data_IF_828983654055
#
_entry.id   IF_828983654055
#
_cell.length_a   1.000
_cell.length_b   1.000
_cell.length_c   1.000
_cell.angle_alpha   90.00
_cell.angle_beta   90.00
_cell.angle_gamma   90.00
#
_symmetry.space_group_name_H-M   'P 1'
#
loop_
_entity.id
_entity.type
_entity.pdbx_description
1 polymer ?
#
# COMPACT_ATOMS: atom_id res chain seq x y z
N UNK A 1 29.29 37.36 -78.99
CA UNK A 1 28.42 37.98 -77.91
C UNK A 1 28.02 36.41 -76.84
N UNK A 2 28.73 36.35 -76.43
CA UNK A 2 28.33 34.91 -75.49
C UNK A 2 27.82 35.81 -74.21
N UNK A 3 26.76 34.70 -73.74
CA UNK A 3 25.75 35.44 -72.54
C UNK A 3 26.35 34.94 -71.04
N UNK A 4 26.77 36.11 -70.31
CA UNK A 4 26.95 36.35 -69.07
C UNK A 4 26.16 36.18 -68.22
N UNK A 5 24.68 36.31 -68.55
CA UNK A 5 23.60 35.74 -67.85
C UNK A 5 23.13 34.35 -67.46
N UNK A 6 23.61 33.43 -68.13
CA UNK A 6 23.53 31.93 -67.70
C UNK A 6 24.20 31.32 -65.96
N UNK A 7 25.11 32.35 -66.12
CA UNK A 7 25.90 31.76 -64.92
C UNK A 7 25.79 32.07 -63.53
N UNK A 8 24.97 33.16 -63.28
CA UNK A 8 24.56 33.85 -62.17
C UNK A 8 23.67 33.24 -61.49
N UNK A 9 22.61 32.51 -62.50
CA UNK A 9 21.46 32.14 -61.35
C UNK A 9 21.74 30.65 -60.93
N UNK A 10 22.91 29.96 -60.90
CA UNK A 10 23.04 28.24 -60.78
C UNK A 10 23.64 28.57 -59.33
N UNK A 11 24.28 30.00 -58.75
CA UNK A 11 25.07 29.48 -57.48
C UNK A 11 23.62 30.05 -55.81
N UNK A 12 22.84 30.06 -56.30
CA UNK A 12 21.79 30.87 -55.23
C UNK A 12 20.86 29.63 -54.64
N UNK A 13 21.31 27.96 -54.79
CA UNK A 13 20.31 27.26 -54.27
C UNK A 13 21.57 26.22 -53.57
N UNK A 14 22.37 26.77 -52.26
CA UNK A 14 23.14 26.20 -51.49
C UNK A 14 23.32 26.70 -50.41
N UNK A 15 21.92 27.49 -50.05
CA UNK A 15 22.31 27.67 -48.07
C UNK A 15 20.56 27.53 -47.43
N UNK A 16 20.87 26.50 -47.18
CA UNK A 16 19.44 26.44 -45.74
C UNK A 16 19.30 24.59 -45.75
N UNK A 17 19.58 24.55 -44.42
CA UNK A 17 18.80 23.66 -43.24
C UNK A 17 20.47 22.52 -42.72
N UNK A 18 21.02 23.28 -42.21
CA UNK A 18 21.90 22.99 -40.78
C UNK A 18 21.38 23.77 -39.56
N UNK A 19 20.36 23.85 -39.42
CA UNK A 19 19.53 24.43 -38.12
C UNK A 19 19.12 23.24 -37.10
N UNK A 20 18.40 21.95 -37.60
CA UNK A 20 17.14 20.69 -36.92
C UNK A 20 18.30 20.45 -35.64
N UNK A 21 19.34 19.52 -35.61
CA UNK A 21 19.81 18.35 -35.10
C UNK A 21 20.45 19.22 -33.63
N UNK A 22 20.22 20.17 -33.32
CA UNK A 22 20.73 20.37 -31.94
C UNK A 22 19.34 20.70 -30.86
N UNK A 23 17.90 20.63 -31.56
CA UNK A 23 16.56 21.03 -31.01
C UNK A 23 16.28 19.36 -30.53
N UNK A 24 16.35 18.58 -31.20
CA UNK A 24 16.51 16.98 -30.96
C UNK A 24 16.93 16.37 -30.17
N UNK A 25 18.47 17.20 -29.76
CA UNK A 25 18.83 16.19 -29.05
C UNK A 25 19.07 17.02 -27.02
N UNK A 26 18.67 18.03 -27.09
CA UNK A 26 17.89 18.68 -25.82
C UNK A 26 16.45 18.18 -25.53
N UNK A 27 15.63 18.11 -26.67
CA UNK A 27 13.86 17.47 -26.84
C UNK A 27 14.13 16.14 -25.81
N UNK A 28 15.25 15.11 -26.67
CA UNK A 28 15.56 13.81 -26.39
C UNK A 28 16.16 13.73 -24.99
N UNK A 29 16.94 14.59 -24.74
CA UNK A 29 17.52 14.85 -23.27
C UNK A 29 16.41 14.85 -22.10
N UNK A 30 15.62 16.29 -22.12
CA UNK A 30 14.43 16.23 -21.53
C UNK A 30 13.30 15.27 -21.60
N UNK A 31 13.11 14.64 -22.42
CA UNK A 31 12.30 13.62 -22.60
C UNK A 31 12.91 11.93 -21.71
N UNK A 32 14.68 11.79 -21.85
CA UNK A 32 15.15 10.67 -20.85
C UNK A 32 14.77 11.03 -19.11
N UNK A 33 15.23 11.96 -19.20
CA UNK A 33 14.85 12.43 -17.65
C UNK A 33 13.32 12.83 -16.96
N UNK A 34 12.78 12.81 -17.87
CA UNK A 34 10.87 12.53 -17.68
C UNK A 34 11.07 11.23 -17.29
N UNK A 35 11.55 10.65 -18.35
CA UNK A 35 11.18 8.96 -18.42
C UNK A 35 11.79 8.77 -16.72
N UNK A 36 12.41 9.24 -16.19
CA UNK A 36 13.47 9.07 -15.55
C UNK A 36 12.62 9.32 -13.85
N UNK A 37 12.48 10.52 -13.99
CA UNK A 37 11.33 10.48 -12.85
C UNK A 37 10.11 9.88 -13.10
N UNK A 38 9.24 9.81 -14.09
CA UNK A 38 7.97 8.56 -14.44
C UNK A 38 8.13 7.46 -13.99
N UNK A 39 9.52 6.40 -13.82
CA UNK A 39 9.76 5.29 -13.23
C UNK A 39 9.99 5.48 -11.32
N UNK A 40 10.99 6.57 -11.88
CA UNK A 40 10.99 6.90 -10.09
C UNK A 40 9.64 6.94 -9.25
N UNK A 41 8.90 7.53 -9.78
CA UNK A 41 7.54 8.38 -9.38
C UNK A 41 6.62 6.93 -8.97
N UNK A 42 6.58 5.92 -10.44
CA UNK A 42 5.96 5.17 -10.30
C UNK A 42 6.47 3.69 -9.51
N UNK A 43 7.68 3.63 -9.24
CA UNK A 43 8.50 2.44 -8.23
C UNK A 43 8.06 2.69 -6.54
N UNK A 44 7.86 4.06 -6.18
CA UNK A 44 7.48 4.62 -4.95
C UNK A 44 5.97 4.08 -4.99
N UNK A 45 5.10 4.61 -6.15
CA UNK A 45 3.46 4.22 -5.47
C UNK A 45 3.34 3.06 -5.81
N UNK A 46 4.52 2.22 -6.47
CA UNK A 46 4.33 0.46 -6.38
C UNK A 46 4.36 0.25 -4.96
N UNK A 47 5.56 0.11 -4.37
CA UNK A 47 5.84 0.24 -2.76
C UNK A 47 4.62 0.70 -2.12
N UNK A 48 4.17 1.70 -1.88
CA UNK A 48 3.22 2.06 -1.10
C UNK A 48 1.92 0.72 -1.52
N UNK A 49 1.55 0.72 -2.91
CA UNK A 49 0.45 -0.10 -2.82
C UNK A 49 1.05 -1.27 -2.46
N UNK A 50 2.09 -1.85 -2.61
CA UNK A 50 1.83 -3.52 -2.15
C UNK A 50 2.27 -3.44 -0.77
N UNK A 51 2.45 -2.40 0.35
CA UNK A 51 2.59 -2.20 1.45
C UNK A 51 0.88 -2.35 1.67
N UNK A 52 0.25 -1.78 1.33
CA UNK A 52 -1.31 -1.92 1.49
C UNK A 52 -2.05 -3.55 1.52
N UNK A 53 -1.41 -3.84 0.20
CA UNK A 53 -2.00 -5.03 -0.59
C UNK A 53 -1.76 -6.65 0.62
N UNK A 54 -0.12 -6.36 0.95
CA UNK A 54 0.31 -7.23 2.35
C UNK A 54 0.02 -6.55 3.53
N UNK A 55 -0.55 -5.78 4.06
CA UNK A 55 -1.48 -5.30 5.00
C UNK A 55 -2.30 -6.24 5.42
N UNK A 56 -3.35 -5.99 4.06
CA UNK A 56 -5.41 -5.98 4.35
C UNK A 56 -4.41 -7.79 3.98
N UNK A 57 -3.98 -8.28 3.30
CA UNK A 57 -3.74 -10.16 3.60
C UNK A 57 -3.14 -10.28 4.71
N UNK A 58 -2.88 -9.81 5.73
CA UNK A 58 -2.44 -10.20 6.71
C UNK A 58 -3.38 -10.35 7.57
N UNK A 59 -3.96 -9.08 7.81
CA UNK A 59 -5.31 -8.87 8.62
C UNK A 59 -6.37 -9.60 8.27
N UNK A 60 -6.50 -10.21 7.19
CA UNK A 60 -7.56 -11.26 7.13
C UNK A 60 -7.25 -12.14 7.23
N UNK A 61 -5.49 -12.70 7.38
CA UNK A 61 -5.83 -13.85 8.10
C UNK A 61 -5.45 -14.02 9.58
N UNK A 62 -5.12 -12.83 10.39
CA UNK A 62 -5.32 -12.56 11.34
C UNK A 62 -6.93 -12.84 12.30
N UNK A 63 -7.97 -12.17 11.14
CA UNK A 63 -9.78 -12.17 11.84
C UNK A 63 -9.97 -13.64 11.09
N UNK A 64 -9.02 -14.38 10.16
CA UNK A 64 -9.70 -15.60 9.81
C UNK A 64 -9.39 -16.73 11.19
N UNK A 65 -8.45 -16.42 11.19
CA UNK A 65 -7.51 -17.22 12.63
C UNK A 65 -8.04 -17.06 14.17
N UNK A 66 -8.70 -15.85 14.37
CA UNK A 66 -8.87 -15.30 15.63
C UNK A 66 -10.51 -15.25 16.02
N UNK A 67 -11.22 -14.86 14.77
CA UNK A 67 -12.26 -14.66 15.28
C UNK A 67 -13.35 -15.68 14.70
N UNK A 68 -14.42 -15.95 15.54
CA UNK A 68 -15.33 -16.73 15.26
C UNK A 68 -16.73 -15.97 14.77
N UNK A 69 -17.16 -15.94 13.74
CA UNK A 69 -18.59 -15.20 13.46
C UNK A 69 -19.54 -16.55 13.29
N UNK A 70 -20.62 -16.44 13.86
CA UNK A 70 -21.95 -17.40 13.48
C UNK A 70 -22.32 -17.84 12.17
N UNK A 71 -21.98 -16.29 11.17
CA UNK A 71 -22.19 -16.90 9.59
C UNK A 71 -21.46 -17.44 8.60
N UNK A 72 -20.02 -18.21 9.51
CA UNK A 72 -19.55 -19.33 9.16
C UNK A 72 -19.47 -20.99 9.37
N UNK A 73 -20.53 -20.79 9.97
CA UNK A 73 -20.95 -22.35 10.54
C UNK A 73 -21.08 -22.85 9.36
N UNK A 74 -20.07 -23.89 7.93
CA UNK A 74 -20.59 -24.24 7.24
C UNK A 74 -18.78 -25.22 7.34
N UNK A 75 -18.25 -25.37 8.36
CA UNK A 75 -17.56 -26.68 8.18
C UNK A 75 -16.83 -27.00 9.64
N UNK A 76 -17.50 -28.39 10.27
CA UNK A 76 -17.35 -29.22 11.31
C UNK A 76 -16.68 -29.11 12.82
N UNK A 77 -17.06 -29.62 13.43
CA UNK A 77 -16.81 -30.07 14.83
C UNK A 77 -15.63 -29.38 15.68
N UNK A 78 -16.16 -28.72 16.48
CA UNK A 78 -15.49 -29.28 17.95
C UNK A 78 -16.62 -28.47 18.76
N UNK A 79 -17.00 -29.20 20.00
CA UNK A 79 -17.89 -29.21 21.12
C UNK A 79 -17.32 -28.38 22.31
N UNK A 80 -16.75 -27.59 22.63
CA UNK A 80 -16.92 -26.81 24.21
C UNK A 80 -18.08 -25.61 24.18
N UNK A 81 -19.43 -26.37 24.94
CA UNK A 81 -20.34 -25.44 25.12
C UNK A 81 -19.42 -24.27 26.93
N UNK A 82 -19.46 -23.19 26.59
CA UNK A 82 -20.14 -22.81 27.95
C UNK A 82 -20.94 -21.54 27.62
N UNK A 83 -22.09 -21.73 28.45
CA UNK A 83 -23.21 -20.86 28.52
C UNK A 83 -23.25 -18.97 28.55
N UNK A 84 -23.24 -18.38 27.10
CA UNK A 84 -23.89 -17.34 28.05
C UNK A 84 -24.94 -16.44 27.28
N UNK A 85 -26.01 -17.07 27.76
CA UNK A 85 -27.32 -16.28 26.87
C UNK A 85 -27.30 -14.87 26.66
N UNK A 86 -26.82 -14.04 25.19
CA UNK A 86 -27.78 -13.28 24.85
C UNK A 86 -27.67 -12.88 23.59
N UNK A 87 -28.96 -13.05 22.93
CA UNK A 87 -29.00 -13.61 21.64
C UNK A 87 -28.67 -12.23 20.48
N UNK A 88 -27.61 -11.93 20.56
CA UNK A 88 -27.02 -11.16 19.85
C UNK A 88 -25.97 -12.32 18.83
N UNK A 89 -25.64 -12.15 17.20
CA UNK A 89 -24.23 -12.87 17.02
C UNK A 89 -23.64 -12.51 17.72
N UNK A 90 -22.79 -14.26 17.92
CA UNK A 90 -21.93 -15.05 18.66
C UNK A 90 -20.72 -14.33 17.96
N UNK A 91 -20.24 -12.72 18.21
CA UNK A 91 -19.03 -12.70 17.72
C UNK A 91 -17.73 -13.06 19.14
N UNK A 92 -17.00 -13.87 18.51
CA UNK A 92 -16.01 -14.15 19.74
C UNK A 92 -14.89 -14.03 18.93
N UNK A 93 -13.53 -13.58 20.26
CA UNK A 93 -12.02 -13.23 19.71
C UNK A 93 -11.69 -14.67 20.19
N UNK A 94 -10.61 -15.23 20.07
CA UNK A 94 -9.46 -15.97 20.33
C UNK A 94 -8.71 -15.11 20.94
N UNK A 95 -8.20 -14.83 21.75
CA UNK A 95 -7.23 -13.86 22.31
C UNK A 95 -5.90 -14.60 22.26
N UNK A 96 -6.10 -15.50 23.00
CA UNK A 96 -4.98 -16.46 23.11
C UNK A 96 -4.25 -17.03 21.91
N UNK A 97 -4.85 -16.74 20.35
CA UNK A 97 -3.90 -17.15 19.26
C UNK A 97 -3.64 -16.33 19.33
N UNK A 98 -3.95 -14.55 19.33
CA UNK A 98 -3.15 -13.28 18.96
C UNK A 98 -2.54 -13.13 19.98
N UNK A 99 -2.05 -13.65 21.36
CA UNK A 99 -1.17 -13.56 21.83
C UNK A 99 -0.04 -14.30 22.01
N UNK A 100 -0.09 -15.52 20.82
CA UNK A 100 0.69 -16.48 20.22
C UNK A 100 1.60 -15.37 18.82
N UNK A 101 0.62 -15.03 18.21
CA UNK A 101 1.13 -13.82 17.03
C UNK A 101 1.90 -12.91 17.34
N UNK A 102 1.56 -12.07 18.96
CA UNK A 102 1.64 -11.09 19.11
C UNK A 102 1.44 -10.64 20.63
N UNK A 103 2.69 -10.53 21.31
CA UNK A 103 2.38 -10.82 22.91
C UNK A 103 2.01 -9.13 23.25
N UNK A 104 2.22 -8.16 22.79
CA UNK A 104 1.68 -6.73 22.66
C UNK A 104 0.42 -6.54 22.52
N UNK A 105 -0.86 -8.07 22.38
CA UNK A 105 -1.88 -7.86 21.70
C UNK A 105 -2.72 -7.26 23.44
N UNK A 106 -3.89 -6.24 22.96
CA UNK A 106 -4.24 -5.68 24.32
C UNK A 106 -6.12 -5.78 24.08
N UNK A 107 -6.27 -5.58 22.93
CA UNK A 107 -7.72 -5.41 23.07
C UNK A 107 -7.61 -6.10 20.98
N UNK A 108 -9.16 -6.17 21.15
CA UNK A 108 -10.06 -6.56 19.74
C UNK A 108 -10.90 -5.03 19.64
N UNK A 109 -10.95 -3.88 18.47
CA UNK A 109 -12.29 -2.98 18.19
C UNK A 109 -13.03 -3.92 16.75
N UNK A 110 -14.14 -3.33 17.38
CA UNK A 110 -15.60 -3.94 16.02
C UNK A 110 -16.19 -2.87 16.18
N UNK A 111 -16.69 -2.81 14.58
CA UNK A 111 -17.77 -1.69 14.42
C UNK A 111 -18.15 -2.35 13.11
N UNK A 112 -19.58 -2.82 13.82
CA UNK A 112 -20.30 -3.87 12.75
C UNK A 112 -21.20 -3.25 11.53
N UNK A 113 -21.64 -1.88 12.12
CA UNK A 113 -22.64 -0.97 11.46
C UNK A 113 -22.16 -0.25 10.20
N UNK A 114 -20.69 -0.76 10.23
CA UNK A 114 -20.09 0.73 9.57
C UNK A 114 -19.41 0.66 7.97
N UNK A 115 -19.60 0.58 7.34
CA UNK A 115 -19.60 0.63 5.59
C UNK A 115 -18.55 0.08 5.50
N UNK A 116 -17.29 0.30 6.05
CA UNK A 116 -15.92 0.11 6.16
C UNK A 116 -15.63 -0.54 6.76
N UNK A 117 -16.29 -1.68 7.76
CA UNK A 117 -16.12 -3.12 8.43
C UNK A 117 -14.72 -2.91 9.69
N UNK A 118 -14.63 -2.13 10.56
CA UNK A 118 -13.60 -1.85 10.99
C UNK A 118 -13.83 -2.95 12.34
N UNK A 119 -12.23 -3.59 11.94
CA UNK A 119 -12.31 -5.16 12.71
C UNK A 119 -10.87 -5.83 13.12
N UNK A 120 -10.35 -5.76 13.75
CA UNK A 120 -9.24 -5.46 13.82
C UNK A 120 -8.06 -5.52 15.30
N UNK A 121 -7.08 -6.86 15.42
CA UNK A 121 -6.48 -6.08 16.60
C UNK A 121 -6.37 -4.64 16.90
N UNK A 122 -5.81 -4.63 18.55
CA UNK A 122 -5.47 -3.38 18.96
C UNK A 122 -4.24 -4.28 19.88
N UNK A 123 -2.57 -3.21 19.51
CA UNK A 123 -1.59 -3.66 20.22
C UNK A 123 -1.29 -2.57 21.09
N UNK A 124 -0.63 -2.46 22.28
CA UNK A 124 0.28 -1.56 22.60
C UNK A 124 1.68 -1.97 23.15
N UNK A 125 2.63 -1.42 22.67
CA UNK A 125 4.22 -1.67 22.66
C UNK A 125 4.50 -1.18 23.44
N UNK A 126 6.04 -1.03 23.92
CA UNK A 126 6.82 -0.22 25.23
C UNK A 126 6.95 1.27 24.94
N UNK A 127 7.18 1.51 23.56
CA UNK A 127 7.02 3.25 23.22
C UNK A 127 5.78 3.45 22.16
N UNK A 128 5.36 4.71 21.59
CA UNK A 128 4.68 4.66 20.87
C UNK A 128 5.00 4.89 19.15
N UNK A 129 6.52 4.79 19.13
CA UNK A 129 7.16 4.41 17.90
C UNK A 129 7.02 2.95 17.12
N UNK A 130 6.86 1.86 17.90
CA UNK A 130 7.00 0.44 17.42
C UNK A 130 5.77 0.55 16.19
N UNK A 131 4.84 0.82 16.59
CA UNK A 131 3.79 0.11 15.83
C UNK A 131 3.30 0.98 14.61
N UNK A 132 4.13 2.94 14.76
CA UNK A 132 3.83 3.25 13.49
C UNK A 132 4.08 3.01 11.74
N UNK A 133 4.87 1.65 11.71
CA UNK A 133 5.80 1.30 10.59
C UNK A 133 5.56 0.03 10.55
N UNK A 134 4.64 -0.67 11.19
CA UNK A 134 4.70 -2.25 11.42
C UNK A 134 3.02 -2.98 11.81
N UNK A 135 2.91 -3.68 10.98
CA UNK A 135 1.76 -5.05 11.03
C UNK A 135 1.45 -5.21 12.29
N UNK A 136 0.43 -5.77 12.72
CA UNK A 136 -0.05 -6.56 14.05
C UNK A 136 1.04 -7.31 14.24
N UNK A 137 1.50 -8.20 13.06
CA UNK A 137 2.31 -9.33 13.17
C UNK A 137 3.91 -9.06 13.40
N UNK A 138 4.25 -7.97 13.48
CA UNK A 138 5.44 -7.15 13.72
C UNK A 138 6.55 -6.88 12.04
N UNK A 139 5.27 -7.19 10.82
CA UNK A 139 6.23 -7.24 9.99
C UNK A 139 6.23 -5.69 9.55
N UNK A 140 7.17 -5.08 8.70
CA UNK A 140 7.53 -3.77 8.36
C UNK A 140 6.63 -3.46 7.04
N UNK A 141 5.91 -2.29 7.47
CA UNK A 141 4.58 -1.54 6.44
C UNK A 141 4.47 -0.36 6.73
N UNK A 142 4.00 0.73 5.81
CA UNK A 142 3.97 2.35 5.97
C UNK A 142 2.80 2.25 6.85
N UNK A 143 1.57 1.40 7.01
CA UNK A 143 0.53 2.00 7.40
C UNK A 143 0.54 1.80 8.85
N UNK A 144 1.38 1.07 9.18
CA UNK A 144 1.22 0.58 11.12
C UNK A 144 0.48 -0.40 11.16
N UNK A 145 0.06 -0.30 12.49
CA UNK A 145 -0.94 -1.31 13.39
C UNK A 145 -1.61 0.07 14.09
N UNK A 146 -2.92 -0.46 14.66
CA UNK A 146 -3.70 0.34 15.03
C UNK A 146 -3.24 -0.38 16.50
N UNK A 147 -2.90 0.75 17.97
CA UNK A 147 -2.37 0.50 18.86
C UNK A 147 -2.82 1.48 20.02
N UNK A 148 -2.57 1.23 21.31
CA UNK A 148 -2.92 2.40 22.32
C UNK A 148 -1.69 3.08 22.76
N UNK A 149 -1.52 4.05 22.69
CA UNK A 149 -0.26 4.90 23.29
C UNK A 149 -0.44 4.26 24.65
N UNK A 150 1.07 4.46 24.96
CA UNK A 150 1.68 4.15 26.70
C UNK A 150 1.78 4.30 27.92
N UNK A 151 1.15 6.04 27.56
CA UNK A 151 0.80 6.66 28.56
C UNK A 151 -0.81 6.23 29.02
N UNK A 152 -1.28 5.13 28.36
CA UNK A 152 -3.00 4.95 28.63
C UNK A 152 -2.45 3.45 29.30
N UNK A 153 -3.41 3.53 30.44
CA UNK A 153 -3.35 2.26 31.49
C UNK A 153 -4.25 1.11 30.35
N UNK A 154 -3.31 -0.03 30.87
CA UNK A 154 -4.27 -1.08 30.17
C UNK A 154 -5.95 -1.93 30.68
#
# INVERSE_FOLDING_TARGET
>A
MRNENADNERKKHHRGRRRKKKGNIIANIILVIALIVFCVSGFQLFKIGKGYLDGRSEYDKVRKLAVTDDKNKNNKDNKDKNNSEDGGDAFSVDFQKLLEINPDTIAWIRFPDEPSQINYPVVQGTDNSKYLKKTFSSNENTLGAIFLNVDNQK
#
